data_IF_221165458582
#
_entry.id   IF_221165458582
#
_cell.length_a   1.000
_cell.length_b   1.000
_cell.length_c   1.000
_cell.angle_alpha   90.00
_cell.angle_beta   90.00
_cell.angle_gamma   90.00
#
_symmetry.space_group_name_H-M   'P 1'
#
loop_
_entity.id
_entity.type
_entity.pdbx_description
1 polymer ?
#
# COMPACT_ATOMS: atom_id res chain seq x y z
N UNK A 1 18.38 -11.94 0.17
CA UNK A 1 16.59 -11.77 1.07
C UNK A 1 15.64 -12.92 0.11
N UNK A 2 16.09 -13.30 -1.01
CA UNK A 2 15.08 -14.18 -1.26
C UNK A 2 15.18 -15.53 -1.46
N UNK A 3 15.66 -16.09 -0.31
CA UNK A 3 16.02 -17.25 0.61
C UNK A 3 14.78 -17.52 1.62
N UNK A 4 13.94 -16.45 2.01
CA UNK A 4 13.08 -16.52 2.85
C UNK A 4 11.65 -17.11 1.81
N UNK A 5 10.86 -17.96 1.96
CA UNK A 5 9.46 -18.68 1.86
C UNK A 5 8.43 -17.57 2.55
N UNK A 6 8.78 -16.90 3.22
CA UNK A 6 7.98 -15.86 3.71
C UNK A 6 7.44 -14.94 2.48
N UNK A 7 8.03 -14.39 1.49
CA UNK A 7 7.05 -13.46 0.41
C UNK A 7 6.69 -14.04 -0.49
N UNK A 8 6.66 -15.91 -0.32
CA UNK A 8 5.48 -16.58 -1.20
C UNK A 8 3.71 -15.99 -1.17
N UNK A 9 3.73 -16.26 0.50
CA UNK A 9 2.38 -16.33 0.68
C UNK A 9 1.69 -14.70 0.10
N UNK A 10 2.29 -13.94 0.57
CA UNK A 10 1.62 -12.46 -0.10
C UNK A 10 1.32 -12.35 -1.56
N UNK A 11 2.32 -12.94 -1.91
CA UNK A 11 2.32 -12.83 -3.72
C UNK A 11 1.48 -13.83 -4.33
N UNK A 12 1.34 -15.04 -3.74
CA UNK A 12 0.30 -15.75 -4.01
C UNK A 12 -1.11 -15.37 -3.92
N UNK A 13 -1.18 -14.95 -2.79
CA UNK A 13 -2.83 -13.93 -2.54
C UNK A 13 -3.26 -13.14 -3.45
N UNK A 14 -2.10 -12.37 -3.55
CA UNK A 14 -1.80 -10.97 -4.59
C UNK A 14 -2.46 -11.52 -5.99
N UNK A 15 -1.60 -12.89 -6.84
CA UNK A 15 -1.82 -13.13 -7.98
C UNK A 15 -3.24 -13.72 -7.82
N UNK A 16 -3.62 -14.50 -6.96
CA UNK A 16 -4.89 -15.41 -7.13
C UNK A 16 -5.80 -14.35 -6.78
N UNK A 17 -5.94 -13.50 -5.91
CA UNK A 17 -7.16 -12.25 -5.78
C UNK A 17 -7.26 -11.62 -7.01
N UNK A 18 -6.37 -11.08 -8.07
CA UNK A 18 -6.14 -10.47 -8.84
C UNK A 18 -6.84 -11.59 -10.45
N UNK A 19 -6.42 -12.76 -10.40
CA UNK A 19 -7.14 -13.57 -11.62
C UNK A 19 -8.99 -13.65 -10.82
N UNK A 20 -9.16 -13.91 -9.65
CA UNK A 20 -10.57 -14.26 -9.49
C UNK A 20 -11.53 -13.05 -9.56
N UNK A 21 -10.65 -11.60 -9.59
CA UNK A 21 -11.38 -10.38 -9.75
C UNK A 21 -11.97 -10.43 -11.69
N UNK A 22 -10.61 -10.78 -12.31
CA UNK A 22 -10.94 -10.39 -13.19
C UNK A 22 -11.18 -11.80 -14.04
N UNK A 23 -12.14 -12.56 -13.70
CA UNK A 23 -12.64 -13.67 -13.89
C UNK A 23 -13.88 -13.66 -13.78
N UNK A 24 -14.76 -12.77 -12.91
CA UNK A 24 -15.83 -12.41 -13.08
C UNK A 24 -16.53 -10.91 -13.82
N UNK A 25 -16.99 -11.57 -15.25
CA UNK A 25 -17.20 -10.45 -16.09
C UNK A 25 -18.92 -10.52 -15.83
N UNK A 26 -19.63 -9.04 -16.33
CA UNK A 26 -18.58 -8.09 -16.79
C UNK A 26 -18.07 -6.94 -15.35
N UNK A 27 -16.62 -6.27 -15.31
CA UNK A 27 -16.56 -5.26 -14.01
C UNK A 27 -16.51 -3.96 -14.55
N UNK A 28 -16.49 -3.09 -13.18
CA UNK A 28 -16.77 -1.62 -13.77
C UNK A 28 -15.39 -1.51 -13.37
N UNK A 29 -15.01 -0.57 -14.70
CA UNK A 29 -13.17 -0.22 -14.63
C UNK A 29 -12.54 0.55 -13.59
N UNK A 30 -13.82 1.64 -12.93
CA UNK A 30 -13.13 2.66 -12.28
C UNK A 30 -12.95 1.65 -10.55
N UNK A 31 -14.38 1.03 -10.01
CA UNK A 31 -14.36 0.56 -9.16
C UNK A 31 -13.56 -0.60 -8.36
N UNK A 32 -13.03 -1.34 -9.77
CA UNK A 32 -12.43 -2.58 -9.73
C UNK A 32 -11.05 -2.37 -10.03
N UNK A 33 -10.96 -1.13 -10.57
CA UNK A 33 -9.14 -0.98 -10.11
C UNK A 33 -9.10 -0.23 -8.65
N UNK A 34 -9.65 0.83 -8.34
CA UNK A 34 -9.74 1.31 -6.92
C UNK A 34 -9.78 -0.15 -5.73
N UNK A 35 -10.72 -0.89 -5.66
CA UNK A 35 -10.62 -2.38 -5.22
C UNK A 35 -9.61 -3.06 -5.22
N UNK A 36 -8.51 -3.15 -6.39
CA UNK A 36 -7.32 -3.88 -6.58
C UNK A 36 -6.36 -3.00 -6.18
N UNK A 37 -6.21 -1.42 -5.93
CA UNK A 37 -5.58 -0.67 -5.73
C UNK A 37 -5.51 -0.84 -3.72
N UNK A 38 -6.61 -0.86 -3.18
CA UNK A 38 -7.14 -1.36 -2.05
C UNK A 38 -6.63 -2.81 -1.04
N UNK A 39 -6.89 -3.94 -2.32
CA UNK A 39 -5.87 -4.94 -1.92
C UNK A 39 -4.73 -4.67 -1.68
N UNK A 40 -3.87 -4.19 -3.00
CA UNK A 40 -2.36 -3.97 -3.13
C UNK A 40 -1.87 -3.06 -1.47
N UNK A 41 -2.25 -2.32 -1.26
CA UNK A 41 -1.90 -1.47 -0.06
C UNK A 41 -1.80 -2.96 1.03
N UNK A 42 -3.00 -3.49 1.42
CA UNK A 42 -2.44 -4.46 2.44
C UNK A 42 -1.49 -5.47 1.97
N UNK A 43 -1.10 -6.23 0.73
CA UNK A 43 -0.47 -6.80 0.42
C UNK A 43 1.07 -6.19 1.06
N UNK A 44 1.25 -5.02 0.37
CA UNK A 44 2.35 -4.10 0.55
C UNK A 44 2.44 -4.08 1.86
N UNK A 45 2.19 -4.24 2.80
CA UNK A 45 1.85 -3.45 4.14
C UNK A 45 2.33 -5.10 5.18
N UNK A 46 1.75 -6.06 4.57
CA UNK A 46 2.57 -7.60 5.11
C UNK A 46 3.45 -8.01 4.41
N UNK A 47 4.33 -7.23 3.27
CA UNK A 47 5.61 -7.18 2.70
C UNK A 47 5.94 -6.83 3.20
N UNK A 48 6.05 -5.48 3.62
CA UNK A 48 7.00 -4.45 4.84
C UNK A 48 7.30 -5.49 6.18
N UNK A 49 6.20 -6.03 6.79
CA UNK A 49 6.10 -6.80 7.93
C UNK A 49 6.80 -7.82 7.86
N UNK A 50 7.02 -8.27 6.71
CA UNK A 50 7.84 -9.97 6.72
C UNK A 50 9.41 -8.88 6.19
N UNK A 51 9.58 -8.04 5.52
CA UNK A 51 10.78 -7.14 5.02
C UNK A 51 11.69 -7.17 6.63
N UNK A 52 11.12 -6.24 7.63
CA UNK A 52 11.07 -5.72 8.88
C UNK A 52 11.50 -7.05 9.42
N UNK A 53 10.53 -7.99 9.30
CA UNK A 53 10.87 -9.31 10.14
C UNK A 53 12.26 -10.22 10.01
N UNK A 54 12.53 -10.18 8.64
CA UNK A 54 14.20 -10.86 8.19
C UNK A 54 15.35 -9.51 8.68
N UNK A 55 15.25 -8.34 8.98
CA UNK A 55 15.98 -7.60 9.38
C UNK A 55 16.60 -8.32 10.68
N UNK A 56 17.94 -8.82 10.91
CA UNK A 56 19.24 -8.81 11.83
C UNK A 56 19.55 -7.53 12.36
N UNK A 57 18.82 -7.27 13.79
CA UNK A 57 19.44 -6.38 14.55
C UNK A 57 20.41 -6.09 14.42
N UNK A 58 21.61 -7.25 14.18
CA UNK A 58 22.92 -7.32 14.11
C UNK A 58 23.34 -6.91 13.09
N UNK A 59 23.19 -6.68 12.11
CA UNK A 59 23.42 -6.61 10.27
C UNK A 59 22.67 -4.72 10.48
N UNK A 60 21.89 -4.76 10.89
CA UNK A 60 21.19 -3.42 10.84
C UNK A 60 21.97 -2.59 11.65
N UNK A 61 22.72 -2.96 12.62
CA UNK A 61 23.90 -1.84 13.13
C UNK A 61 24.80 -1.33 12.59
N UNK A 62 25.29 -2.82 12.01
CA UNK A 62 26.73 -2.86 11.25
C UNK A 62 26.19 -1.62 9.92
N UNK A 63 25.39 -2.14 8.99
CA UNK A 63 24.83 -1.46 8.00
C UNK A 63 24.97 0.40 8.51
N UNK A 64 24.29 0.28 9.57
CA UNK A 64 24.11 2.01 9.70
C UNK A 64 25.81 2.53 10.11
N UNK A 65 26.17 2.24 10.81
CA UNK A 65 28.19 2.61 10.86
C UNK A 65 28.58 2.47 9.61
N UNK A 66 28.20 1.93 8.66
CA UNK A 66 28.79 2.10 7.36
C UNK A 66 28.38 2.82 6.68
N UNK A 67 27.01 3.07 6.79
CA UNK A 67 26.15 4.18 5.81
C UNK A 67 26.33 5.52 6.42
N UNK A 68 26.82 5.94 7.67
CA UNK A 68 26.99 7.36 8.48
C UNK A 68 25.43 7.80 8.66
N UNK A 69 24.92 7.55 7.76
CA UNK A 69 23.48 8.45 7.71
C UNK A 69 22.09 7.87 7.62
N UNK A 70 21.46 7.39 8.82
CA UNK A 70 19.95 6.74 9.23
C UNK A 70 19.41 6.97 7.91
N UNK A 71 18.92 8.29 7.59
CA UNK A 71 18.29 8.63 6.82
C UNK A 71 17.91 7.58 5.49
N UNK A 72 19.07 7.56 4.47
CA UNK A 72 19.24 7.00 4.10
C UNK A 72 18.99 5.90 3.61
N UNK A 73 19.86 4.93 5.15
CA UNK A 73 19.15 3.85 5.31
C UNK A 73 17.54 3.52 5.24
N UNK A 74 16.52 4.17 5.96
CA UNK A 74 15.57 4.64 6.46
C UNK A 74 14.77 4.29 4.87
N UNK A 75 15.62 5.23 3.78
CA UNK A 75 14.84 6.03 2.73
C UNK A 75 15.04 4.25 1.53
N UNK A 76 16.31 3.84 1.56
CA UNK A 76 16.88 2.40 1.12
C UNK A 76 15.38 1.30 1.45
N UNK A 77 14.72 1.37 2.82
CA UNK A 77 13.69 0.46 2.98
C UNK A 77 12.19 0.34 2.25
N UNK A 78 12.39 2.09 2.21
CA UNK A 78 10.74 2.24 1.39
C UNK A 78 10.82 2.15 -0.04
N UNK A 79 12.34 2.82 -0.51
CA UNK A 79 12.21 2.80 -1.97
C UNK A 79 12.26 1.58 -2.41
N UNK A 80 12.83 0.39 -1.61
CA UNK A 80 12.76 -1.23 -2.12
C UNK A 80 11.36 -1.90 -1.95
N UNK A 81 10.35 -1.91 -0.71
CA UNK A 81 8.79 -1.93 -0.65
C UNK A 81 8.28 -0.89 -1.90
N UNK A 82 8.62 0.25 -2.26
CA UNK A 82 7.89 1.06 -3.69
C UNK A 82 7.94 0.15 -4.56
N UNK A 83 8.93 -0.22 -4.91
CA UNK A 83 10.00 -0.66 -6.52
C UNK A 83 9.30 -2.05 -5.87
N UNK A 84 8.99 -2.61 -5.22
CA UNK A 84 8.55 -4.31 -5.34
C UNK A 84 6.88 -4.35 -5.21
N UNK A 85 5.92 -3.50 -4.89
CA UNK A 85 4.83 -2.86 -4.74
C UNK A 85 4.50 -2.28 -6.26
N UNK A 86 5.53 -1.99 -6.63
CA UNK A 86 5.40 -1.01 -8.33
C UNK A 86 5.32 -2.30 -9.17
N UNK A 87 6.19 -3.29 -9.35
CA UNK A 87 5.67 -4.93 -10.11
C UNK A 87 4.94 -5.31 -9.72
N UNK A 88 4.80 -5.32 -8.18
CA UNK A 88 2.67 -5.70 -8.08
C UNK A 88 1.66 -4.90 -8.88
N UNK A 89 1.70 -3.92 -8.76
CA UNK A 89 0.85 -3.08 -9.73
C UNK A 89 0.79 -3.40 -10.79
N UNK A 90 2.42 -3.41 -11.77
CA UNK A 90 2.06 -3.79 -12.94
C UNK A 90 1.36 -5.10 -13.10
N UNK A 91 1.68 -6.26 -12.14
CA UNK A 91 0.65 -7.07 -12.56
C UNK A 91 -0.59 -6.67 -12.31
N UNK A 92 -1.05 -6.10 -11.80
CA UNK A 92 -2.77 -5.86 -11.62
C UNK A 92 -3.05 -5.17 -13.02
N UNK A 93 -2.20 -4.61 -14.04
CA UNK A 93 -2.87 -3.91 -15.14
C UNK A 93 -2.59 -5.13 -16.46
N UNK A 94 -1.56 -5.71 -16.23
CA UNK A 94 -1.17 -6.67 -17.39
C UNK A 94 -2.20 -7.93 -17.39
N UNK A 95 -2.39 -8.29 -16.02
CA UNK A 95 -3.85 -9.26 -16.27
C UNK A 95 -5.51 -9.29 -16.67
N UNK A 96 -5.58 -7.58 -16.34
CA UNK A 96 -7.13 -7.04 -16.56
C UNK A 96 -6.61 -7.20 -18.23
N UNK A 97 -5.25 -6.32 -18.89
CA UNK A 97 -5.32 -6.14 -20.33
C UNK A 97 -5.45 -7.28 -21.16
N UNK A 98 -4.33 -8.65 -20.92
CA UNK A 98 -5.13 -9.51 -21.43
C UNK A 98 -5.90 -10.57 -21.57
N UNK A 99 -6.80 -10.65 -20.10
CA UNK A 99 -7.98 -11.09 -19.96
C UNK A 99 -9.17 -10.11 -20.71
N UNK A 100 -8.86 -9.33 -20.73
CA UNK A 100 -9.77 -7.80 -21.94
C UNK A 100 -9.37 -8.55 -23.23
N UNK A 101 -8.12 -8.55 -23.94
CA UNK A 101 -7.90 -9.47 -25.32
C UNK A 101 -8.74 -10.48 -25.33
N UNK A 102 -8.35 -11.66 -24.43
CA UNK A 102 -8.94 -12.76 -24.42
C UNK A 102 -10.60 -12.73 -24.31
N UNK A 103 -11.10 -12.35 -24.09
CA UNK A 103 -12.32 -12.09 -23.82
C UNK A 103 -13.29 -10.97 -24.86
N UNK A 104 -12.70 -10.53 -26.06
CA UNK A 104 -12.61 -10.05 -26.90
C UNK A 104 -13.33 -8.69 -26.10
N UNK A 105 -13.00 -8.03 -25.19
CA UNK A 105 -13.28 -6.88 -24.67
C UNK A 105 -14.38 -6.80 -23.59
N UNK A 106 -14.94 -7.89 -23.79
CA UNK A 106 -16.09 -8.40 -22.68
C UNK A 106 -15.39 -8.29 -21.19
N UNK A 107 -14.91 -8.29 -20.44
CA UNK A 107 -14.18 -7.82 -19.23
C UNK A 107 -14.82 -6.82 -18.56
N UNK A 108 -14.90 -5.59 -18.86
CA UNK A 108 -15.13 -4.31 -18.42
C UNK A 108 -17.09 -3.80 -19.12
N UNK A 109 -17.42 -3.24 -18.67
CA UNK A 109 -18.84 -2.85 -18.65
C UNK A 109 -18.94 -1.63 -19.76
N UNK A 110 -17.72 -1.33 -20.06
CA UNK A 110 -17.37 -0.33 -21.23
C UNK A 110 -16.28 -0.43 -21.80
N UNK A 111 -15.56 -0.23 -23.23
CA UNK A 111 -14.21 0.10 -23.42
C UNK A 111 -13.34 0.74 -23.03
N UNK A 112 -12.30 -0.19 -22.37
CA UNK A 112 -10.88 0.80 -22.06
C UNK A 112 -10.09 1.27 -22.51
N UNK A 113 -9.87 2.33 -22.17
CA UNK A 113 -8.93 3.57 -22.80
C UNK A 113 -7.56 3.39 -22.17
N UNK A 114 -6.66 3.77 -22.89
CA UNK A 114 -5.67 4.02 -22.67
C UNK A 114 -4.78 5.01 -21.47
N UNK A 115 -6.21 6.24 -21.09
CA UNK A 115 -6.14 6.76 -19.86
C UNK A 115 -6.53 5.82 -18.57
N UNK A 116 -7.51 5.23 -18.58
CA UNK A 116 -7.96 4.46 -17.73
C UNK A 116 -6.90 3.60 -17.02
N UNK A 117 -6.01 2.50 -18.04
CA UNK A 117 -5.07 2.14 -17.52
C UNK A 117 -3.58 2.85 -17.07
N UNK A 118 -3.69 4.06 -17.48
CA UNK A 118 -2.80 5.00 -16.70
C UNK A 118 -2.91 5.25 -15.28
N UNK A 119 -4.41 5.44 -15.14
CA UNK A 119 -5.26 6.25 -13.95
C UNK A 119 -5.24 5.32 -13.04
N UNK A 120 -5.50 3.43 -13.82
CA UNK A 120 -5.39 2.49 -12.74
C UNK A 120 -4.13 2.24 -12.04
N UNK A 121 -2.49 2.75 -13.12
CA UNK A 121 -1.43 2.20 -12.28
C UNK A 121 -1.14 3.42 -11.81
N UNK A 122 -1.41 4.43 -11.90
CA UNK A 122 -1.13 5.50 -10.79
C UNK A 122 -1.96 5.46 -9.38
N UNK A 123 -3.23 4.76 -9.30
CA UNK A 123 -3.97 4.19 -8.24
C UNK A 123 -2.99 3.22 -7.62
N UNK A 124 -2.56 1.99 -8.02
CA UNK A 124 -1.90 0.91 -7.45
C UNK A 124 -0.34 1.66 -6.67
N UNK A 125 0.19 2.98 -7.91
CA UNK A 125 1.30 3.19 -7.47
C UNK A 125 1.48 3.87 -5.98
N UNK A 126 0.20 4.87 -5.97
CA UNK A 126 0.13 5.80 -4.79
C UNK A 126 -0.26 4.97 -3.51
N UNK A 127 -1.08 3.50 -3.54
CA UNK A 127 -1.96 2.74 -2.66
C UNK A 127 -0.39 1.86 -2.13
N UNK A 128 0.73 1.38 -3.27
CA UNK A 128 1.62 0.48 -2.93
C UNK A 128 3.02 1.51 -1.86
N UNK A 129 3.02 2.98 -2.18
CA UNK A 129 3.96 3.77 -1.88
C UNK A 129 3.02 3.99 -0.23
N UNK A 130 2.04 4.00 -0.16
CA UNK A 130 0.90 4.68 1.07
C UNK A 130 1.21 3.40 1.98
N UNK A 131 1.60 1.66 1.55
CA UNK A 131 1.02 0.65 2.03
C UNK A 131 2.67 0.58 2.59
N UNK A 132 3.54 0.35 1.84
CA UNK A 132 5.16 0.88 2.77
C UNK A 132 5.14 1.81 3.80
N UNK A 133 4.75 2.71 3.50
CA UNK A 133 5.33 3.52 4.20
C UNK A 133 4.42 3.37 6.11
N UNK A 134 3.41 2.89 5.64
CA UNK A 134 2.38 2.41 7.17
C UNK A 134 3.09 0.99 7.20
N UNK A 135 3.31 0.02 7.07
CA UNK A 135 4.17 -1.22 7.18
C UNK A 135 5.25 -0.64 7.71
N UNK A 136 6.26 0.38 7.39
CA UNK A 136 7.23 0.54 7.99
C UNK A 136 7.01 1.57 9.51
N UNK A 137 6.13 2.32 9.62
CA UNK A 137 5.87 3.08 10.46
C UNK A 137 5.85 2.68 11.95
N UNK A 138 5.78 1.35 12.43
CA UNK A 138 5.89 0.59 13.65
C UNK A 138 6.81 -0.05 13.96
N UNK A 139 7.91 -0.42 12.96
CA UNK A 139 8.63 -0.81 13.42
C UNK A 139 9.64 -1.32 14.59
N UNK A 140 9.63 -2.86 14.65
CA UNK A 140 10.13 -3.09 16.29
C UNK A 140 11.17 -2.50 17.17
N UNK A 141 12.00 -1.72 16.03
CA UNK A 141 12.91 -0.67 16.46
C UNK A 141 12.34 0.54 17.28
N UNK A 142 11.11 0.68 17.24
CA UNK A 142 10.64 1.70 17.75
C UNK A 142 9.71 1.24 18.97
N UNK A 143 8.67 0.21 18.66
CA UNK A 143 7.93 -1.11 19.68
C UNK A 143 9.07 -1.67 19.61
N UNK A 144 9.64 -1.59 20.95
CA UNK A 144 10.58 -2.90 21.33
C UNK A 144 9.46 -4.74 21.25
N UNK A 145 8.10 -4.61 21.82
CA UNK A 145 7.45 -5.88 21.43
C UNK A 145 7.22 -5.81 20.29
N UNK A 146 7.57 -7.01 19.59
CA UNK A 146 7.49 -7.42 17.66
C UNK A 146 5.66 -7.63 17.72
N UNK A 147 5.70 -8.29 18.49
CA UNK A 147 3.89 -9.09 18.73
C UNK A 147 3.01 -7.59 18.87
N UNK A 148 3.10 -6.72 19.42
CA UNK A 148 2.72 -5.48 19.84
C UNK A 148 2.69 -4.39 18.19
N UNK A 149 3.60 -4.76 17.82
CA UNK A 149 4.25 -3.59 16.19
C UNK A 149 3.01 -4.18 15.49
N UNK A 150 3.05 -5.51 15.10
CA UNK A 150 2.94 -6.31 14.31
C UNK A 150 1.30 -6.31 14.30
N UNK A 151 0.53 -5.90 15.79
CA UNK A 151 -0.96 -6.41 15.79
C UNK A 151 -1.42 -4.52 15.62
N UNK A 152 -0.34 -3.70 16.25
CA UNK A 152 -0.48 -2.11 15.89
C UNK A 152 -0.89 -1.81 14.37
N UNK A 153 0.03 -2.42 13.43
CA UNK A 153 0.44 -2.13 12.21
C UNK A 153 -0.92 -2.72 11.38
N UNK A 154 -1.42 -3.82 11.25
CA UNK A 154 -2.92 -4.67 10.95
C UNK A 154 -3.86 -3.58 11.34
N UNK A 155 -3.84 -3.44 12.44
CA UNK A 155 -4.68 -2.58 13.36
C UNK A 155 -5.25 -1.37 12.48
N UNK A 156 -3.81 -0.77 12.12
CA UNK A 156 -3.66 1.22 11.76
C UNK A 156 -4.00 0.95 10.14
N UNK A 157 -3.68 -0.43 9.56
CA UNK A 157 -4.35 -0.91 8.03
C UNK A 157 -5.57 -1.20 8.17
N UNK A 158 -5.91 -1.62 9.24
CA UNK A 158 -7.71 -1.90 9.17
C UNK A 158 -8.68 -0.82 9.44
N UNK A 159 -8.38 -0.16 9.90
CA UNK A 159 -8.94 1.30 10.05
C UNK A 159 -8.91 2.37 9.38
N UNK A 160 -7.56 1.95 8.61
CA UNK A 160 -7.51 3.03 7.18
C UNK A 160 -8.57 2.46 6.45
N UNK A 161 -8.84 1.17 6.17
CA UNK A 161 -9.93 0.63 5.25
C UNK A 161 -11.38 1.11 5.77
N UNK A 162 -11.52 0.96 6.76
CA UNK A 162 -13.20 1.03 7.56
C UNK A 162 -13.52 2.37 7.98
N UNK A 163 -12.49 3.38 8.23
CA UNK A 163 -12.95 4.79 8.65
C UNK A 163 -14.04 5.29 8.30
N UNK A 164 -13.93 5.41 7.07
CA UNK A 164 -15.48 6.26 6.45
C UNK A 164 -16.49 5.81 6.94
N UNK A 165 -16.40 4.36 6.80
CA UNK A 165 -18.06 3.64 7.92
C UNK A 165 -18.27 3.92 8.80
N UNK A 166 -16.90 3.69 9.57
CA UNK A 166 -17.13 4.16 11.06
C UNK A 166 -17.55 5.67 11.41
N UNK A 167 -16.72 6.74 10.44
CA UNK A 167 -17.32 7.87 10.95
C UNK A 167 -18.74 8.36 10.48
N UNK A 168 -19.49 7.58 9.33
CA UNK A 168 -20.97 7.21 8.89
C UNK A 168 -21.39 7.00 10.19
N UNK A 169 -21.26 6.40 10.91
CA UNK A 169 -22.27 5.48 11.99
C UNK A 169 -22.29 6.58 13.26
N UNK A 170 -20.56 6.85 13.58
CA UNK A 170 -20.31 7.58 14.79
C UNK A 170 -19.59 9.15 14.46
N UNK A 171 -19.85 9.75 14.26
CA UNK A 171 -19.42 11.22 13.15
C UNK A 171 -18.49 11.69 14.25
N UNK A 172 -18.60 11.83 15.43
CA UNK A 172 -16.89 12.43 16.12
C UNK A 172 -16.04 11.81 16.18
N UNK A 173 -16.03 10.54 16.06
CA UNK A 173 -14.61 9.53 15.73
C UNK A 173 -13.77 9.93 14.77
N UNK A 174 -14.14 11.12 13.29
CA UNK A 174 -13.81 12.13 12.33
C UNK A 174 -12.15 12.66 13.34
N UNK A 175 -12.57 13.23 14.48
CA UNK A 175 -11.45 13.88 14.95
C UNK A 175 -10.32 12.81 15.58
N UNK A 176 -10.52 11.56 15.76
CA UNK A 176 -9.78 10.81 16.25
C UNK A 176 -9.25 9.96 15.03
N UNK A 177 -9.64 9.68 14.40
CA UNK A 177 -9.20 9.31 13.03
C UNK A 177 -8.77 9.57 11.84
N UNK A 178 -8.79 11.23 11.99
CA UNK A 178 -8.26 11.93 10.81
C UNK A 178 -6.38 11.64 10.82
N UNK A 179 -5.79 11.07 11.47
CA UNK A 179 -4.43 10.74 11.49
C UNK A 179 -3.88 9.37 10.65
N UNK A 180 -5.44 8.72 10.74
CA UNK A 180 -5.18 7.12 9.86
C UNK A 180 -4.59 7.30 8.44
N UNK A 181 -4.00 6.90 8.00
CA UNK A 181 -4.01 6.67 6.61
C UNK A 181 -4.89 6.78 5.71
N UNK A 182 -5.36 7.79 4.49
CA UNK A 182 -6.32 8.04 4.19
C UNK A 182 -6.96 7.39 3.05
N UNK A 183 -6.56 5.84 2.96
CA UNK A 183 -7.42 4.66 1.95
C UNK A 183 -8.51 4.99 1.85
N UNK A 184 -9.46 4.70 2.94
CA UNK A 184 -10.86 4.82 3.03
C UNK A 184 -11.54 5.74 1.88
N UNK A 185 -10.82 7.48 2.89
CA UNK A 185 -11.15 8.57 1.63
C UNK A 185 -10.46 8.78 0.47
N UNK A 186 -9.57 8.28 -0.06
CA UNK A 186 -8.58 7.86 -1.61
C UNK A 186 -9.73 6.84 -2.21
N UNK A 187 -10.57 6.14 -2.10
CA UNK A 187 -11.13 5.27 -1.89
C UNK A 187 -13.28 5.80 -2.71
N UNK A 188 -12.87 6.80 -1.64
CA UNK A 188 -14.18 7.27 -1.29
C UNK A 188 -14.56 8.43 -3.24
N UNK A 189 -13.34 9.16 -3.41
CA UNK A 189 -12.67 9.68 -4.79
C UNK A 189 -13.57 8.94 -5.76
N UNK A 190 -13.46 8.03 -5.92
CA UNK A 190 -13.66 6.87 -7.13
C UNK A 190 -15.29 5.99 -6.78
N UNK A 191 -16.03 6.13 -6.16
CA UNK A 191 -17.00 5.47 -5.71
C UNK A 191 -18.28 5.92 -6.31
N UNK A 192 -18.84 4.80 -7.00
CA UNK A 192 -19.89 5.34 -8.14
C UNK A 192 -19.52 6.37 -9.48
N UNK A 193 -18.42 6.17 -9.72
CA UNK A 193 -18.04 6.90 -10.99
C UNK A 193 -17.22 6.04 -11.82
N UNK A 194 -18.32 6.18 -13.13
CA UNK A 194 -18.09 5.38 -14.40
C UNK A 194 -16.31 5.49 -15.30
N UNK A 195 -16.16 6.84 -15.13
CA UNK A 195 -15.08 7.61 -15.24
C UNK A 195 -13.49 8.09 -14.90
N UNK A 196 -12.74 8.21 -14.66
CA UNK A 196 -11.80 8.73 -14.04
C UNK A 196 -11.90 10.30 -14.71
N UNK A 197 -11.61 11.08 -13.20
CA UNK A 197 -11.46 12.66 -13.37
C UNK A 197 -9.82 13.09 -12.77
N UNK A 198 -9.90 13.76 -13.77
CA UNK A 198 -7.93 14.60 -13.59
C UNK A 198 -7.94 15.11 -11.96
N UNK A 199 -9.09 15.81 -11.96
CA UNK A 199 -9.16 16.51 -10.90
C UNK A 199 -8.99 15.71 -9.60
N UNK A 200 -9.89 14.43 -9.54
CA UNK A 200 -10.04 13.19 -8.93
C UNK A 200 -8.57 12.67 -8.52
N UNK A 201 -7.70 12.59 -9.52
CA UNK A 201 -6.59 11.90 -10.35
C UNK A 201 -5.70 12.39 -9.24
N UNK A 202 -5.32 13.56 -9.75
CA UNK A 202 -4.20 14.93 -8.46
C UNK A 202 -4.47 14.34 -7.31
N UNK A 203 -5.60 15.05 -7.01
CA UNK A 203 -6.38 15.11 -5.36
C UNK A 203 -5.51 13.43 -4.73
N UNK A 204 -5.94 12.66 -5.06
CA UNK A 204 -5.47 11.42 -4.97
C UNK A 204 -4.02 11.59 -4.85
N UNK A 205 -3.24 11.25 -5.83
CA UNK A 205 -1.92 11.29 -5.86
C UNK A 205 -1.15 12.38 -4.67
N UNK A 206 -2.06 13.73 -4.78
CA UNK A 206 -1.15 14.58 -3.55
C UNK A 206 -1.71 14.00 -2.21
N UNK A 207 -2.37 13.51 -2.00
CA UNK A 207 -3.23 12.69 -1.02
C UNK A 207 -2.39 11.93 -0.42
N UNK A 208 -2.72 10.99 -1.34
CA UNK A 208 -1.65 9.55 -0.43
C UNK A 208 -0.42 9.42 -0.61
N UNK A 209 0.17 10.27 -1.77
CA UNK A 209 1.34 10.49 -1.68
C UNK A 209 2.42 11.42 -0.72
N UNK A 210 1.80 12.89 -0.14
CA UNK A 210 2.17 13.63 0.46
C UNK A 210 1.73 12.65 2.21
N UNK A 211 0.72 11.99 2.14
CA UNK A 211 0.20 11.74 3.41
C UNK A 211 1.60 10.66 3.43
N UNK A 212 1.98 9.82 2.67
CA UNK A 212 3.16 9.21 2.64
C UNK A 212 4.32 9.48 2.95
N UNK A 213 4.87 10.43 2.75
CA UNK A 213 6.16 11.07 3.23
C UNK A 213 5.97 11.70 4.16
N UNK A 214 4.97 12.27 4.91
CA UNK A 214 4.98 12.65 6.23
C UNK A 214 4.80 10.99 6.95
N UNK A 215 4.30 10.26 6.88
CA UNK A 215 5.00 9.16 7.68
C UNK A 215 5.98 8.57 7.70
N UNK A 216 6.86 8.55 6.08
CA UNK A 216 8.00 7.81 6.03
C UNK A 216 9.03 9.02 6.89
N UNK A 217 8.52 10.38 6.96
CA UNK A 217 9.42 11.59 8.26
C UNK A 217 9.14 11.39 9.32
N UNK A 218 8.42 11.59 9.49
CA UNK A 218 7.76 10.69 10.87
C UNK A 218 8.60 9.52 11.96
N UNK A 219 8.66 8.69 10.95
CA UNK A 219 8.86 7.35 10.96
C UNK A 219 11.09 7.71 11.15
N UNK A 220 11.09 8.03 9.87
CA UNK A 220 13.14 8.61 10.13
C UNK A 220 13.41 9.08 11.77
N UNK A 221 12.54 10.52 11.63
CA UNK A 221 12.51 10.82 13.08
C UNK A 221 12.46 10.58 14.44
N UNK A 222 11.32 9.35 14.53
CA UNK A 222 11.68 8.59 15.67
C UNK A 222 12.51 7.43 15.50
N UNK A 223 12.93 7.03 14.45
CA UNK A 223 14.67 5.92 14.59
C UNK A 223 15.17 6.76 15.00
N UNK A 224 15.73 7.80 14.87
CA UNK A 224 16.59 8.35 15.11
C UNK A 224 17.02 9.01 16.47
N UNK A 225 15.58 9.24 17.33
CA UNK A 225 15.60 9.15 18.62
C UNK A 225 15.68 7.99 19.63
N UNK A 226 15.36 6.84 19.17
CA UNK A 226 15.39 5.66 19.56
C UNK A 226 16.85 4.71 19.66
N UNK A 227 18.01 5.13 20.16
CA UNK A 227 19.08 4.21 20.40
C UNK A 227 18.63 2.71 20.23
N UNK A 228 19.76 1.79 19.56
CA UNK A 228 19.30 0.46 19.96
C UNK A 228 19.67 0.16 21.40
N UNK A 229 18.53 -0.17 21.79
CA UNK A 229 19.17 -1.03 23.51
C UNK A 229 19.59 -1.99 23.88
N UNK A 230 20.58 -2.09 23.75
CA UNK A 230 21.49 -3.66 24.48
C UNK A 230 20.70 -4.36 24.91
#
# INVERSE_FOLDING_TARGET
>A
MVKSAKFIMPLICWITFILATYSMNPNYVVSTFMMTASVLYFIVVWLALIYVELLNPITEQLLLLKVRREHFYNASKLIFLFLFGSVLASVALVVPFISNILNSGAVFTRPITGYDYFCGYLLHIVTALLGAATGLFLAPRILQDRKLAVLLTVGVALVAFVKIRIIEEISWLRFILWPFPPLADLAALFTDVETFSFKSLVFYVLLGGGYSLVLFSINTYLLKKRKFSS
#
